data_IF_561061070342
#
_entry.id   IF_561061070342
#
_cell.length_a   1.000
_cell.length_b   1.000
_cell.length_c   1.000
_cell.angle_alpha   90.00
_cell.angle_beta   90.00
_cell.angle_gamma   90.00
#
_symmetry.space_group_name_H-M   'P 1'
#
loop_
_entity.id
_entity.type
_entity.pdbx_description
1 polymer ?
#
# COMPACT_ATOMS: atom_id res chain seq x y z
N UNK A 1 41.99 7.98 -37.04
CA UNK A 1 42.20 7.82 -35.52
C UNK A 1 41.29 6.28 -35.39
N UNK A 2 40.82 5.13 -35.22
CA UNK A 2 40.47 4.09 -34.74
C UNK A 2 40.14 4.25 -33.56
N UNK A 3 38.79 4.78 -33.11
CA UNK A 3 38.40 4.20 -32.07
C UNK A 3 38.25 2.66 -31.50
N UNK A 4 38.44 1.63 -31.00
CA UNK A 4 38.58 0.34 -31.15
C UNK A 4 37.10 0.50 -29.50
N UNK A 5 36.46 0.18 -30.42
CA UNK A 5 34.59 -0.54 -29.25
C UNK A 5 35.62 -1.48 -28.18
N UNK A 6 35.70 -0.48 -27.09
CA UNK A 6 35.79 -1.68 -26.03
C UNK A 6 34.38 -2.69 -25.36
N UNK A 7 34.51 -3.75 -25.08
CA UNK A 7 33.38 -3.88 -24.80
C UNK A 7 31.93 -5.22 -25.77
N UNK A 8 31.41 -5.92 -25.17
CA UNK A 8 30.93 -6.65 -25.96
C UNK A 8 29.18 -5.95 -25.71
N UNK A 9 28.96 -5.15 -27.34
CA UNK A 9 28.00 -4.21 -27.13
C UNK A 9 26.56 -4.92 -28.00
N UNK A 10 27.04 -6.16 -28.45
CA UNK A 10 26.45 -7.16 -28.74
C UNK A 10 25.41 -8.06 -27.58
N UNK A 11 25.76 -8.00 -26.89
CA UNK A 11 25.56 -8.93 -25.37
C UNK A 11 25.16 -7.47 -24.64
N UNK A 12 25.70 -6.89 -24.52
CA UNK A 12 25.13 -5.67 -24.08
C UNK A 12 23.49 -5.57 -24.19
N UNK A 13 23.38 -4.91 -25.64
CA UNK A 13 22.04 -5.03 -26.48
C UNK A 13 21.25 -5.80 -26.23
N UNK A 14 21.17 -7.06 -26.09
CA UNK A 14 20.91 -8.30 -25.58
C UNK A 14 20.09 -8.11 -24.05
N UNK A 15 21.12 -7.95 -23.34
CA UNK A 15 20.72 -7.76 -21.54
C UNK A 15 20.12 -6.62 -21.91
N UNK A 16 20.12 -5.62 -22.57
CA UNK A 16 19.06 -3.97 -22.33
C UNK A 16 17.78 -4.39 -22.98
N UNK A 17 17.27 -5.12 -24.02
CA UNK A 17 16.30 -5.77 -24.69
C UNK A 17 15.36 -6.80 -23.72
N UNK A 18 16.13 -7.80 -23.22
CA UNK A 18 15.63 -9.04 -22.05
C UNK A 18 14.63 -8.04 -21.13
N UNK A 19 15.70 -7.07 -20.83
CA UNK A 19 15.28 -6.53 -19.36
C UNK A 19 14.24 -5.46 -19.74
N UNK A 20 14.05 -4.95 -21.09
CA UNK A 20 12.80 -4.43 -21.45
C UNK A 20 11.11 -5.25 -21.30
N UNK A 21 11.50 -6.15 -21.29
CA UNK A 21 10.47 -6.91 -21.74
C UNK A 21 10.05 -8.11 -20.45
N UNK A 22 10.70 -7.72 -19.45
CA UNK A 22 11.00 -8.41 -18.30
C UNK A 22 10.73 -7.34 -17.07
N UNK A 23 10.84 -6.26 -16.66
CA UNK A 23 11.02 -5.41 -15.96
C UNK A 23 9.48 -4.66 -15.64
N UNK A 24 8.52 -4.47 -16.85
CA UNK A 24 7.43 -4.23 -16.45
C UNK A 24 6.38 -5.01 -15.89
N UNK A 25 6.20 -6.33 -16.51
CA UNK A 25 5.66 -7.19 -15.51
C UNK A 25 6.12 -7.99 -14.53
N UNK A 26 7.64 -7.95 -13.89
CA UNK A 26 7.68 -7.97 -12.40
C UNK A 26 7.53 -6.82 -11.45
N UNK A 27 7.78 -5.55 -12.05
CA UNK A 27 7.32 -4.47 -11.31
C UNK A 27 5.84 -4.42 -11.00
N UNK A 28 5.28 -5.06 -12.11
CA UNK A 28 3.32 -5.18 -11.55
C UNK A 28 3.41 -6.01 -10.65
N UNK A 29 3.87 -7.42 -10.44
CA UNK A 29 4.00 -8.05 -9.67
C UNK A 29 4.09 -7.67 -8.32
N UNK A 30 5.50 -7.02 -8.34
CA UNK A 30 6.08 -6.64 -6.93
C UNK A 30 5.03 -5.80 -6.41
N UNK A 31 4.75 -4.53 -7.35
CA UNK A 31 3.89 -3.56 -6.63
C UNK A 31 2.70 -4.20 -5.99
N UNK A 32 1.92 -5.33 -6.85
CA UNK A 32 0.58 -5.96 -6.34
C UNK A 32 1.09 -6.59 -4.47
N UNK A 33 2.11 -7.27 -4.57
CA UNK A 33 2.45 -7.70 -3.41
C UNK A 33 2.93 -7.05 -2.54
N UNK A 34 3.15 -6.04 -2.63
CA UNK A 34 3.63 -5.09 -1.68
C UNK A 34 2.10 -4.04 -1.06
N UNK A 35 1.16 -3.90 -2.11
CA UNK A 35 -0.10 -3.54 -2.10
C UNK A 35 -0.70 -4.59 -0.87
N UNK A 36 -0.74 -6.03 -1.59
CA UNK A 36 -1.57 -6.65 -0.57
C UNK A 36 -0.86 -7.13 0.54
N UNK A 37 0.79 -6.51 1.02
CA UNK A 37 1.48 -6.66 2.51
C UNK A 37 0.77 -5.38 3.39
N UNK A 38 0.60 -4.28 2.67
CA UNK A 38 0.66 -3.46 2.94
C UNK A 38 -1.07 -3.01 3.55
N UNK A 39 -2.03 -3.14 3.07
CA UNK A 39 -3.65 -4.23 3.54
C UNK A 39 -3.35 -5.06 4.55
N UNK A 40 -2.87 -5.84 4.44
CA UNK A 40 -2.20 -7.16 5.31
C UNK A 40 -2.32 -6.51 6.59
N UNK A 41 -1.27 -5.83 6.67
CA UNK A 41 -0.95 -5.15 7.80
C UNK A 41 -2.00 -4.14 8.38
N UNK A 42 -2.68 -3.06 7.64
CA UNK A 42 -3.60 -2.88 8.42
C UNK A 42 -4.50 -3.46 8.80
N UNK A 43 -4.95 -4.06 7.56
CA UNK A 43 -6.41 -5.65 8.65
C UNK A 43 -5.17 -6.11 9.94
N UNK A 44 -4.43 -6.71 10.29
CA UNK A 44 -4.01 -6.99 10.90
C UNK A 44 -3.99 -6.00 12.37
N UNK A 45 -3.70 -4.83 12.43
CA UNK A 45 -3.61 -3.70 13.34
C UNK A 45 -4.99 -2.99 12.95
N UNK A 46 -6.14 -3.71 12.84
CA UNK A 46 -7.64 -3.30 13.03
C UNK A 46 -7.93 -4.31 13.99
N UNK A 47 -7.36 -5.41 13.91
CA UNK A 47 -7.98 -6.90 14.73
C UNK A 47 -7.22 -7.02 15.94
N UNK A 48 -6.00 -6.18 15.85
CA UNK A 48 -4.99 -6.39 17.15
C UNK A 48 -5.24 -5.27 18.38
N UNK A 49 -5.77 -4.42 17.74
CA UNK A 49 -5.81 -2.89 18.09
C UNK A 49 -4.88 -2.40 19.15
N UNK A 50 -3.35 -2.67 18.24
CA UNK A 50 -2.65 -2.34 19.00
C UNK A 50 -1.10 -0.89 18.83
N UNK A 51 -2.27 -0.32 17.83
CA UNK A 51 -1.38 1.28 17.71
C UNK A 51 -1.90 2.19 18.65
N UNK A 52 -2.02 1.48 19.94
CA UNK A 52 -2.28 2.74 21.18
C UNK A 52 -3.06 3.29 20.94
N UNK A 53 -4.42 3.90 20.09
CA UNK A 53 -5.35 4.89 19.65
C UNK A 53 -5.94 5.28 21.14
N UNK A 54 -5.93 6.45 20.53
CA UNK A 54 -6.97 7.17 21.92
C UNK A 54 -8.26 6.30 22.07
N UNK A 55 -8.75 6.37 23.28
CA UNK A 55 -10.16 5.28 23.65
C UNK A 55 -11.15 6.20 22.70
N UNK A 56 -12.40 5.31 22.27
CA UNK A 56 -13.67 5.85 22.24
C UNK A 56 -14.43 6.65 22.88
N UNK A 57 -14.81 7.77 22.82
CA UNK A 57 -15.74 8.58 23.98
C UNK A 57 -16.86 7.83 24.33
N UNK A 58 -16.94 7.89 25.96
CA UNK A 58 -18.17 7.28 26.51
C UNK A 58 -19.82 6.93 25.99
N UNK A 59 -20.21 7.58 25.42
CA UNK A 59 -21.40 8.00 24.63
C UNK A 59 -20.96 7.05 23.15
N UNK A 60 -19.62 6.72 22.89
CA UNK A 60 -19.62 5.48 21.55
C UNK A 60 -19.51 4.56 21.70
N UNK A 61 -19.21 4.43 23.09
CA UNK A 61 -19.02 3.06 23.84
C UNK A 61 -20.44 2.84 23.63
N UNK A 62 -21.03 3.01 23.92
CA UNK A 62 -22.74 3.10 25.02
C UNK A 62 -23.57 2.96 23.28
N UNK A 63 -23.84 3.76 22.59
CA UNK A 63 -24.59 3.74 21.26
C UNK A 63 -23.86 1.95 20.36
N UNK A 64 -22.54 1.91 20.42
CA UNK A 64 -21.66 1.04 20.34
C UNK A 64 -22.46 -0.86 21.06
N UNK A 65 -22.96 -0.95 22.07
CA UNK A 65 -23.08 -1.47 23.18
C UNK A 65 -22.11 -2.19 23.93
N UNK A 66 -21.69 -1.13 24.16
CA UNK A 66 -20.60 -1.68 24.83
C UNK A 66 -19.14 -1.81 24.35
N UNK A 67 -19.19 -2.17 22.66
CA UNK A 67 -17.46 -2.27 22.04
C UNK A 67 -16.77 -1.32 22.38
N UNK A 68 -15.94 -1.26 22.60
CA UNK A 68 -14.53 -0.45 22.82
C UNK A 68 -13.50 -0.52 21.35
N UNK A 69 -14.35 -1.36 20.51
CA UNK A 69 -13.09 -1.67 19.34
C UNK A 69 -12.96 -0.54 18.65
N UNK A 70 -11.48 -0.13 18.02
CA UNK A 70 -11.75 0.97 16.79
C UNK A 70 -11.52 0.78 15.49
N UNK A 71 -12.04 1.17 14.26
CA UNK A 71 -12.22 0.90 13.48
C UNK A 71 -13.46 -0.18 12.34
N UNK A 72 -14.13 -0.78 13.93
CA UNK A 72 -14.74 -1.47 13.87
C UNK A 72 -16.06 -1.14 14.25
N UNK A 73 -17.30 -1.11 13.80
CA UNK A 73 -18.83 -0.77 14.03
C UNK A 73 -19.69 -1.75 13.41
N UNK A 74 -19.60 -1.90 12.23
CA UNK A 74 -20.46 -3.05 11.16
C UNK A 74 -19.74 -3.63 10.52
N UNK A 75 -18.45 -3.78 10.80
CA UNK A 75 -17.31 -4.56 9.90
C UNK A 75 -16.87 -3.81 8.30
N UNK A 76 -18.80 -3.10 7.73
CA UNK A 76 -18.17 -2.19 6.60
C UNK A 76 -16.99 -1.80 6.27
N UNK A 77 -15.89 -1.15 6.85
CA UNK A 77 -15.08 -0.41 6.61
C UNK A 77 -13.67 -1.18 6.51
N UNK A 78 -13.32 -2.41 7.19
CA UNK A 78 -12.87 -3.11 6.79
C UNK A 78 -13.00 -3.95 5.77
N UNK A 79 -14.22 -4.30 5.47
CA UNK A 79 -14.39 -4.98 4.00
C UNK A 79 -14.15 -4.33 2.80
N UNK A 80 -14.36 -3.09 3.13
CA UNK A 80 -14.20 -1.99 1.80
C UNK A 80 -12.76 -1.38 1.67
N UNK A 81 -12.09 -2.11 2.45
CA UNK A 81 -10.59 -1.59 2.22
C UNK A 81 -9.90 -2.60 1.34
N UNK A 82 -9.54 -1.92 -0.14
CA UNK A 82 -8.90 -2.11 -1.07
C UNK A 82 -7.62 -2.26 -1.62
N UNK A 83 -7.09 -3.20 -2.43
CA UNK A 83 -5.85 -2.71 -3.43
C UNK A 83 -6.37 -2.59 -4.49
N UNK A 84 -6.11 -1.41 -5.00
CA UNK A 84 -6.32 -1.46 -6.87
C UNK A 84 -5.35 -0.81 -7.11
N UNK A 85 -5.45 -1.18 -8.55
CA UNK A 85 -4.50 -0.34 -9.64
C UNK A 85 -5.12 0.61 -10.28
N UNK A 86 -4.21 1.79 -10.26
CA UNK A 86 -4.64 2.82 -10.49
C UNK A 86 -3.84 3.49 -11.61
N UNK A 87 -4.91 4.40 -12.80
CA UNK A 87 -4.34 4.60 -14.06
C UNK A 87 -3.37 5.49 -13.28
N UNK A 88 -1.91 5.31 -13.54
CA UNK A 88 -0.68 6.17 -13.41
C UNK A 88 -0.50 7.30 -14.62
N UNK A 89 -0.15 8.19 -14.58
CA UNK A 89 0.72 9.39 -15.29
C UNK A 89 1.41 8.21 -16.01
N UNK A 90 1.70 8.78 -17.50
CA UNK A 90 2.09 8.12 -19.05
C UNK A 90 3.37 7.06 -18.64
N UNK A 91 4.63 7.43 -17.51
CA UNK A 91 5.20 6.57 -17.25
C UNK A 91 5.51 5.76 -16.05
N UNK A 92 4.09 5.72 -14.78
CA UNK A 92 4.47 5.08 -13.81
C UNK A 92 3.51 4.09 -13.57
N UNK A 93 4.01 3.03 -12.73
CA UNK A 93 2.82 2.43 -11.79
C UNK A 93 2.45 3.06 -10.74
N UNK A 94 1.00 2.96 -10.53
CA UNK A 94 0.65 3.50 -9.06
C UNK A 94 -0.56 2.30 -8.81
N UNK A 95 -0.63 2.16 -7.81
CA UNK A 95 -1.40 1.25 -6.41
C UNK A 95 -2.13 1.95 -5.41
N UNK A 96 -3.20 1.77 -5.51
CA UNK A 96 -3.98 2.74 -4.36
C UNK A 96 -4.45 1.16 -3.06
N UNK A 97 -4.01 1.69 -1.80
CA UNK A 97 -4.06 0.69 -0.68
C UNK A 97 -4.98 1.77 0.27
N UNK A 98 -6.12 1.16 0.43
CA UNK A 98 -7.24 1.89 1.59
C UNK A 98 -8.59 1.81 0.74
N UNK A 99 -9.66 2.99 1.39
CA UNK A 99 -10.75 2.40 1.16
C UNK A 99 -11.22 3.52 0.08
N UNK A 100 -12.58 2.80 -0.40
CA UNK A 100 -12.96 3.12 -1.73
C UNK A 100 -13.40 4.50 -1.92
N UNK A 101 -13.44 5.14 -2.68
CA UNK A 101 -13.98 6.66 -2.28
C UNK A 101 -15.63 6.48 -2.95
N UNK A 102 -16.19 5.49 -3.51
CA UNK A 102 -17.00 5.23 -4.20
C UNK A 102 -18.59 4.79 -3.23
N UNK A 103 -17.75 4.60 -1.92
CA UNK A 103 -18.49 3.79 -1.53
C UNK A 103 -18.82 4.44 0.08
N UNK A 104 -19.99 4.32 0.51
CA UNK A 104 -20.79 5.38 1.82
C UNK A 104 -21.26 4.27 2.89
N UNK A 105 -20.61 5.07 4.26
CA UNK A 105 -21.52 4.22 5.11
C UNK A 105 -22.98 4.22 4.84
N UNK A 106 -24.47 3.99 5.77
CA UNK A 106 -25.36 3.99 6.25
C UNK A 106 -25.57 4.97 5.72
N UNK A 107 -25.23 6.21 6.85
CA UNK A 107 -25.34 7.45 7.36
C UNK A 107 -24.72 8.15 5.57
N UNK A 108 -24.16 7.52 4.81
CA UNK A 108 -23.92 8.78 3.88
C UNK A 108 -22.60 9.30 3.43
N UNK A 109 -21.93 8.82 4.42
CA UNK A 109 -20.05 9.65 4.73
C UNK A 109 -19.25 8.73 3.95
N UNK A 110 -18.94 8.89 3.00
CA UNK A 110 -17.73 8.52 1.77
C UNK A 110 -16.62 7.45 2.93
N UNK A 111 -16.19 6.48 2.62
CA UNK A 111 -15.49 5.53 3.45
C UNK A 111 -13.65 6.27 3.16
N UNK A 112 -13.67 7.00 1.96
CA UNK A 112 -12.12 8.01 2.11
C UNK A 112 -12.47 8.90 3.28
N UNK A 113 -13.61 9.38 3.42
CA UNK A 113 -13.45 10.70 4.03
C UNK A 113 -13.45 10.39 5.35
N UNK A 114 -14.14 9.04 5.90
CA UNK A 114 -14.11 9.02 7.15
C UNK A 114 -12.43 8.17 7.36
N UNK A 115 -11.63 7.20 6.87
CA UNK A 115 -10.28 7.44 7.13
C UNK A 115 -9.89 8.49 7.26
N UNK A 116 -10.07 9.58 6.03
CA UNK A 116 -9.08 11.20 6.53
C UNK A 116 -9.40 11.30 7.62
N UNK A 117 -10.41 11.44 8.35
CA UNK A 117 -11.03 11.95 9.54
C UNK A 117 -10.25 11.26 10.83
N UNK A 118 -10.29 9.52 10.99
CA UNK A 118 -9.74 9.08 11.68
C UNK A 118 -8.48 9.02 11.80
N UNK A 119 -7.56 9.08 10.66
CA UNK A 119 -5.95 9.31 10.64
C UNK A 119 -5.84 10.22 11.26
N UNK A 120 -6.22 11.80 10.86
CA UNK A 120 -5.41 12.85 11.05
C UNK A 120 -6.95 13.72 12.14
N UNK A 121 -7.84 13.23 12.78
CA UNK A 121 -8.76 13.28 13.64
C UNK A 121 -9.92 14.84 13.01
N UNK A 122 -9.98 15.22 13.81
CA UNK A 122 -11.23 16.18 13.29
C UNK A 122 -11.73 17.65 14.85
N UNK A 123 -11.92 18.43 14.44
CA UNK A 123 -11.90 18.94 16.26
C UNK A 123 -12.84 18.64 17.02
N UNK A 124 -13.59 17.86 16.79
CA UNK A 124 -14.42 16.78 17.74
C UNK A 124 -13.45 15.36 17.89
N UNK A 125 -12.66 15.00 17.38
CA UNK A 125 -12.31 13.11 17.40
C UNK A 125 -10.76 13.17 17.32
N UNK A 126 -10.39 12.55 18.44
CA UNK A 126 -8.52 13.01 18.31
C UNK A 126 -8.03 11.92 17.19
N UNK A 127 -7.11 12.16 16.56
CA UNK A 127 -6.38 11.45 15.43
C UNK A 127 -6.70 9.79 16.16
N UNK A 128 -6.40 8.77 14.94
CA UNK A 128 -6.67 7.24 15.32
C UNK A 128 -5.60 7.26 13.78
N UNK A 129 -4.40 7.65 14.48
CA UNK A 129 -3.16 7.20 13.11
C UNK A 129 -3.54 5.31 12.56
N UNK A 130 -4.15 4.79 11.34
CA UNK A 130 -3.31 3.79 10.87
C UNK A 130 -2.63 3.06 9.88
N UNK A 131 -2.83 4.27 8.58
CA UNK A 131 -2.09 4.37 7.36
C UNK A 131 -0.71 4.25 7.69
N UNK A 132 -0.26 5.38 8.05
CA UNK A 132 0.78 5.79 8.21
C UNK A 132 1.16 5.03 9.18
N UNK A 133 1.40 4.12 10.34
CA UNK A 133 1.97 3.33 11.16
C UNK A 133 2.07 2.61 10.37
N UNK A 134 1.12 1.63 9.88
CA UNK A 134 1.07 0.46 8.57
C UNK A 134 2.10 0.55 7.69
N UNK A 135 2.27 1.52 7.01
CA UNK A 135 3.87 1.58 6.23
C UNK A 135 4.45 2.06 6.50
N UNK A 136 4.80 2.73 7.67
CA UNK A 136 6.04 2.69 8.64
C UNK A 136 6.76 1.25 8.69
N UNK A 137 6.23 0.75 9.66
CA UNK A 137 6.11 -0.69 9.59
C UNK A 137 6.57 -1.65 8.19
N UNK A 138 5.92 -1.77 7.54
CA UNK A 138 6.32 -2.73 5.99
C UNK A 138 7.36 -2.06 5.12
N UNK A 139 7.70 -0.37 5.28
CA UNK A 139 8.13 0.51 4.18
C UNK A 139 9.85 -0.62 4.45
N UNK A 140 10.43 -0.85 4.90
CA UNK A 140 12.20 -1.23 5.31
C UNK A 140 11.68 -2.76 4.59
N UNK A 141 10.49 -3.70 4.69
CA UNK A 141 10.65 -4.82 4.24
C UNK A 141 10.29 -4.52 2.41
N UNK A 142 9.74 -3.61 2.44
CA UNK A 142 9.12 -3.26 0.72
C UNK A 142 10.65 -2.70 0.01
N UNK A 143 11.11 -1.73 0.41
CA UNK A 143 12.34 -1.43 -0.41
C UNK A 143 13.66 -2.27 -0.28
N UNK A 144 13.55 -3.43 0.36
CA UNK A 144 14.49 -4.66 0.73
C UNK A 144 14.11 -5.21 -0.71
N UNK A 145 12.47 -6.17 -0.52
CA UNK A 145 12.24 -6.65 -1.51
C UNK A 145 12.40 -5.94 -3.68
N UNK A 146 12.22 -4.23 -3.15
CA UNK A 146 12.90 -3.93 -4.76
C UNK A 146 14.00 -4.08 -4.70
N UNK A 147 14.95 -3.95 -3.88
CA UNK A 147 16.59 -3.94 -4.15
C UNK A 147 16.83 -5.45 -4.62
N UNK A 148 16.51 -6.28 -4.08
CA UNK A 148 16.51 -8.42 -4.39
C UNK A 148 15.94 -8.12 -5.97
N UNK A 149 14.73 -7.84 -6.27
CA UNK A 149 14.13 -7.61 -7.52
C UNK A 149 15.24 -7.37 -8.55
N UNK A 150 15.54 -5.98 -8.18
CA UNK A 150 16.37 -5.20 -9.41
C UNK A 150 17.92 -6.26 -9.61
N UNK A 151 18.85 -6.25 -8.05
CA UNK A 151 19.57 -7.83 -8.22
C UNK A 151 19.14 -8.68 -9.24
N UNK A 152 18.32 -9.35 -9.04
CA UNK A 152 18.44 -10.58 -9.76
C UNK A 152 17.62 -10.32 -11.60
N UNK A 153 16.79 -9.12 -11.44
CA UNK A 153 16.28 -8.88 -13.01
C UNK A 153 18.11 -8.32 -13.61
N UNK A 154 18.82 -7.63 -13.09
CA UNK A 154 20.05 -8.22 -13.28
C UNK A 154 21.14 -8.83 -13.77
N UNK A 155 21.31 -9.78 -12.82
CA UNK A 155 21.72 -10.72 -12.70
C UNK A 155 21.50 -11.55 -13.56
N UNK A 156 19.68 -12.34 -13.74
CA UNK A 156 19.25 -13.00 -14.92
C UNK A 156 19.13 -12.23 -16.47
N UNK A 157 19.07 -11.05 -16.28
CA UNK A 157 19.30 -10.22 -17.80
C UNK A 157 20.41 -10.73 -18.68
N UNK A 158 21.75 -10.84 -17.53
CA UNK A 158 22.83 -11.23 -18.39
C UNK A 158 23.15 -12.46 -18.79
N UNK A 159 22.30 -13.68 -18.47
CA UNK A 159 22.58 -14.82 -19.58
C UNK A 159 21.55 -14.89 -20.32
#
# INVERSE_FOLDING_TARGET
MYLSKFGDWTRAGAVLQGLSVSLLPAFKAQLQEDGELILKTILNHIDKQDLSWTPLAQRTVELKGGDTTIYVETGYLKENLEVRRVKAPKDGLTLFVGASAWKTTDSGVKFSDLMIWLEYGTDKMPPRPLIRPSWEEVEPTIKNNWRELLQNLIETGGS
#
